data_IF_265027568104
#
_entry.id   IF_265027568104
#
_cell.length_a   1.000
_cell.length_b   1.000
_cell.length_c   1.000
_cell.angle_alpha   90.00
_cell.angle_beta   90.00
_cell.angle_gamma   90.00
#
_symmetry.space_group_name_H-M   'P 1'
#
loop_
_entity.id
_entity.type
_entity.pdbx_description
1 polymer ?
#
# COMPACT_ATOMS: atom_id res chain seq x y z
N UNK A 1 -47.84 -19.29 -11.38
CA UNK A 1 -47.67 -18.28 -12.37
C UNK A 1 -46.03 -18.54 -12.71
N UNK A 2 -46.19 -19.46 -14.31
CA UNK A 2 -44.38 -19.22 -14.60
C UNK A 2 -43.90 -17.52 -15.01
N UNK A 3 -43.14 -17.21 -15.16
CA UNK A 3 -42.70 -16.17 -16.17
C UNK A 3 -41.11 -16.24 -15.85
N UNK A 4 -40.39 -16.74 -16.95
CA UNK A 4 -38.75 -16.76 -17.05
C UNK A 4 -38.66 -15.85 -17.91
N UNK A 5 -37.38 -15.25 -17.81
CA UNK A 5 -37.06 -14.41 -18.64
C UNK A 5 -35.27 -14.39 -18.39
N UNK A 6 -34.47 -15.10 -18.90
CA UNK A 6 -33.41 -15.19 -20.17
C UNK A 6 -32.67 -14.18 -20.44
N UNK A 7 -31.54 -14.57 -20.87
CA UNK A 7 -30.46 -13.92 -22.24
C UNK A 7 -29.25 -13.03 -21.82
N UNK A 8 -28.09 -13.46 -22.33
CA UNK A 8 -26.72 -13.02 -21.98
C UNK A 8 -26.34 -11.84 -23.08
N UNK A 9 -25.34 -11.24 -22.84
CA UNK A 9 -24.90 -10.56 -23.95
C UNK A 9 -23.28 -10.80 -23.69
N UNK A 10 -22.42 -11.19 -23.98
CA UNK A 10 -20.81 -11.15 -24.47
C UNK A 10 -20.39 -10.21 -25.39
N UNK A 11 -19.44 -9.46 -25.55
CA UNK A 11 -18.95 -8.70 -26.36
C UNK A 11 -17.17 -8.70 -26.03
N UNK A 12 -16.56 -9.76 -27.20
CA UNK A 12 -14.97 -9.27 -27.24
C UNK A 12 -14.75 -7.88 -27.64
N UNK A 13 -13.60 -7.46 -27.00
CA UNK A 13 -12.53 -6.25 -27.81
C UNK A 13 -11.59 -6.65 -27.48
N UNK A 14 -10.81 -7.65 -28.27
CA UNK A 14 -9.07 -7.94 -28.61
C UNK A 14 -8.28 -6.56 -29.12
N UNK A 15 -7.84 -5.92 -28.50
CA UNK A 15 -6.78 -4.80 -29.18
C UNK A 15 -5.42 -4.96 -29.21
N UNK A 16 -5.00 -5.80 -30.63
CA UNK A 16 -3.85 -5.95 -31.16
C UNK A 16 -3.00 -4.56 -31.34
N UNK A 17 -1.93 -4.20 -30.81
CA UNK A 17 -1.25 -3.45 -30.83
C UNK A 17 -0.24 -3.82 -31.53
N UNK A 18 -0.37 -3.90 -32.80
CA UNK A 18 1.33 -4.11 -33.86
C UNK A 18 2.27 -2.87 -33.96
N UNK A 19 3.52 -3.26 -33.27
CA UNK A 19 4.61 -2.32 -33.55
C UNK A 19 5.64 -2.86 -33.73
N UNK A 20 5.91 -3.31 -34.82
CA UNK A 20 7.32 -3.64 -35.58
C UNK A 20 7.97 -2.13 -35.62
N UNK A 21 8.59 -1.71 -35.27
CA UNK A 21 9.90 -0.88 -35.52
C UNK A 21 11.51 -1.36 -35.47
N UNK A 22 12.00 -2.07 -36.48
CA UNK A 22 13.20 -1.59 -36.94
C UNK A 22 14.45 -1.70 -35.82
N UNK A 23 15.48 -2.30 -36.14
CA UNK A 23 16.89 -2.45 -35.84
C UNK A 23 17.56 -1.10 -36.31
N UNK A 24 17.99 -0.57 -35.23
CA UNK A 24 19.71 0.01 -35.04
C UNK A 24 20.32 0.04 -33.99
N UNK A 25 21.63 -0.61 -34.43
CA UNK A 25 22.54 -0.80 -33.45
C UNK A 25 23.20 0.82 -33.76
N UNK A 26 22.85 1.30 -32.36
CA UNK A 26 24.14 2.61 -32.36
C UNK A 26 24.89 2.26 -30.62
N UNK A 27 26.28 1.77 -30.64
CA UNK A 27 27.35 1.66 -29.48
C UNK A 27 27.31 3.17 -29.27
N UNK A 28 26.25 3.82 -28.20
CA UNK A 28 26.74 4.78 -27.51
C UNK A 28 27.74 4.70 -26.59
N UNK A 29 28.54 5.60 -25.75
CA UNK A 29 29.37 5.12 -25.21
C UNK A 29 28.77 4.99 -23.51
N UNK A 30 29.07 4.09 -22.86
CA UNK A 30 28.18 3.51 -21.83
C UNK A 30 28.67 4.15 -20.82
N UNK A 31 27.81 5.11 -20.83
CA UNK A 31 27.84 6.36 -19.34
C UNK A 31 27.70 5.53 -18.55
N UNK A 32 28.36 4.85 -17.48
CA UNK A 32 28.20 4.20 -16.31
C UNK A 32 27.44 4.75 -15.50
N UNK A 33 25.94 4.23 -15.10
CA UNK A 33 25.25 5.27 -13.94
C UNK A 33 25.84 5.85 -12.93
N UNK A 34 25.73 6.96 -12.60
CA UNK A 34 25.95 7.58 -11.09
C UNK A 34 25.78 6.83 -10.61
N UNK A 35 25.94 6.23 -9.16
CA UNK A 35 24.81 5.56 -8.52
C UNK A 35 24.29 6.57 -7.63
N UNK A 36 22.79 6.68 -8.10
CA UNK A 36 21.77 7.53 -7.81
C UNK A 36 21.52 6.59 -6.11
N UNK A 37 22.24 7.37 -5.13
CA UNK A 37 21.49 7.05 -3.75
C UNK A 37 20.23 6.70 -3.76
N UNK A 38 19.20 5.72 -4.23
CA UNK A 38 18.00 5.06 -4.58
C UNK A 38 18.14 5.12 -3.07
N UNK A 39 17.03 5.90 -2.02
CA UNK A 39 16.90 5.95 -0.93
C UNK A 39 15.88 4.71 -0.94
N UNK A 40 15.71 3.46 0.23
CA UNK A 40 14.95 2.07 -0.17
C UNK A 40 13.71 2.47 0.48
N UNK A 41 12.40 1.92 0.09
CA UNK A 41 11.36 1.83 0.54
C UNK A 41 11.29 1.78 2.28
N UNK A 42 11.82 1.07 2.63
CA UNK A 42 12.64 0.52 4.32
C UNK A 42 12.62 1.81 5.12
N UNK A 43 13.66 3.30 4.33
CA UNK A 43 14.49 4.29 4.77
C UNK A 43 13.47 4.99 4.51
N UNK A 44 12.87 5.18 3.10
CA UNK A 44 11.81 6.26 3.68
C UNK A 44 10.38 5.96 4.89
N UNK A 45 9.85 4.74 4.47
CA UNK A 45 9.12 4.37 5.38
C UNK A 45 9.23 4.87 7.06
N UNK A 46 10.56 4.52 7.24
CA UNK A 46 10.85 4.33 8.95
C UNK A 46 11.40 5.70 9.28
N UNK A 47 11.73 6.66 8.03
CA UNK A 47 12.30 8.42 8.24
C UNK A 47 10.66 8.72 8.34
N UNK A 48 9.97 8.69 7.39
CA UNK A 48 8.40 9.27 7.61
C UNK A 48 7.68 8.86 8.72
N UNK A 49 8.31 7.99 9.18
CA UNK A 49 7.46 7.25 10.62
C UNK A 49 8.04 8.27 11.70
N UNK A 50 9.15 8.05 11.79
CA UNK A 50 10.33 8.93 12.86
C UNK A 50 9.76 10.47 12.76
N UNK A 51 9.86 10.90 11.52
CA UNK A 51 9.08 12.27 11.14
C UNK A 51 8.15 12.73 11.98
N UNK A 52 6.75 11.42 11.88
CA UNK A 52 5.13 12.10 12.58
C UNK A 52 5.12 12.00 13.69
N UNK A 53 6.25 11.83 14.36
CA UNK A 53 6.65 11.89 15.97
C UNK A 53 5.26 11.42 16.93
N UNK A 54 4.83 9.85 16.59
CA UNK A 54 3.33 9.82 17.43
C UNK A 54 3.63 10.00 18.65
N UNK A 55 2.59 10.66 19.07
CA UNK A 55 2.61 10.97 20.88
C UNK A 55 2.06 9.59 21.15
N UNK A 56 1.59 8.88 20.50
CA UNK A 56 0.80 7.12 21.35
C UNK A 56 2.13 6.38 21.78
N UNK A 57 3.37 6.82 20.95
CA UNK A 57 4.34 6.18 21.23
C UNK A 57 5.48 6.96 22.40
N UNK A 58 5.30 8.03 22.84
CA UNK A 58 6.00 8.63 23.55
C UNK A 58 6.69 8.14 25.08
N UNK A 59 5.77 7.29 25.23
CA UNK A 59 6.27 5.86 26.42
C UNK A 59 7.17 4.78 25.89
N UNK A 60 6.00 4.01 25.49
CA UNK A 60 6.27 2.83 24.63
C UNK A 60 5.94 2.95 23.17
N UNK A 61 6.73 3.16 22.13
CA UNK A 61 6.13 2.45 20.65
C UNK A 61 7.17 1.24 19.96
N UNK A 62 6.61 0.81 18.83
CA UNK A 62 7.31 -0.09 18.34
C UNK A 62 9.08 0.35 17.76
N UNK A 63 9.19 -0.88 17.61
CA UNK A 63 11.06 -0.46 17.48
C UNK A 63 10.68 -0.68 16.07
N UNK A 64 11.77 -0.11 15.17
CA UNK A 64 12.12 -0.23 13.57
C UNK A 64 11.76 -1.42 12.56
N UNK A 65 12.45 -2.55 13.64
CA UNK A 65 12.59 -4.26 12.89
C UNK A 65 10.65 -4.56 13.44
N UNK A 66 10.10 -4.11 14.28
CA UNK A 66 9.12 -4.68 14.47
C UNK A 66 7.50 -4.04 13.84
N UNK A 67 8.74 -2.53 13.00
CA UNK A 67 7.61 -2.09 11.84
C UNK A 67 7.37 -2.63 10.85
N UNK A 68 8.97 -2.62 10.48
CA UNK A 68 8.59 -3.21 9.16
C UNK A 68 8.82 -4.59 8.45
N UNK A 69 7.76 -5.59 9.37
CA UNK A 69 7.21 -6.47 9.27
C UNK A 69 5.76 -6.39 8.21
N UNK A 70 4.90 -5.12 8.35
CA UNK A 70 3.91 -4.57 8.02
C UNK A 70 3.49 -4.53 6.84
N UNK A 71 4.43 -3.28 6.29
CA UNK A 71 4.11 -2.74 4.79
C UNK A 71 3.72 -3.92 3.65
N UNK A 72 4.56 -5.22 3.73
CA UNK A 72 4.23 -5.88 3.09
C UNK A 72 2.77 -6.65 2.94
N UNK A 73 2.38 -7.05 4.11
CA UNK A 73 1.34 -7.55 4.79
C UNK A 73 0.15 -6.76 4.48
N UNK A 74 0.54 -5.24 4.55
CA UNK A 74 -0.77 -4.41 3.97
C UNK A 74 -1.07 -3.88 3.30
N UNK A 75 0.26 -4.23 1.80
CA UNK A 75 0.00 -4.04 0.51
C UNK A 75 -0.19 -5.64 -0.40
N UNK A 76 0.08 -6.39 -0.18
CA UNK A 76 -0.92 -7.62 -0.35
C UNK A 76 -2.46 -7.90 0.33
N UNK A 77 -2.61 -7.13 1.59
CA UNK A 77 -4.23 -7.29 2.10
C UNK A 77 -5.16 -6.12 0.93
N UNK A 78 -4.50 -4.84 0.57
CA UNK A 78 -4.65 -3.77 -0.44
C UNK A 78 -5.15 -4.24 -1.64
N UNK A 79 -3.96 -5.22 -2.21
CA UNK A 79 -4.13 -6.03 -3.25
C UNK A 79 -5.45 -7.07 -3.38
N UNK A 80 -5.73 -7.72 -2.53
CA UNK A 80 -6.90 -8.47 -2.71
C UNK A 80 -8.03 -8.07 -2.07
N UNK A 81 -8.02 -6.42 -2.51
CA UNK A 81 -9.44 -5.67 -2.06
C UNK A 81 -9.69 -5.75 -0.58
N UNK A 82 -9.30 -5.93 0.32
CA UNK A 82 -10.04 -5.63 1.88
C UNK A 82 -9.22 -4.31 2.10
N UNK A 83 -10.30 -3.60 3.35
CA UNK A 83 -10.47 -2.48 3.39
C UNK A 83 -9.67 -1.89 4.05
N UNK A 84 -9.27 -0.96 4.99
CA UNK A 84 -8.21 -0.71 6.11
C UNK A 84 -8.76 -1.44 7.48
N UNK A 85 -10.23 -1.23 7.87
CA UNK A 85 -10.68 -1.99 8.38
C UNK A 85 -10.84 -3.16 8.66
N UNK A 86 -10.97 -3.98 7.63
CA UNK A 86 -10.48 -5.26 7.75
C UNK A 86 -8.97 -5.69 8.17
N UNK A 87 -7.94 -5.02 7.43
CA UNK A 87 -6.75 -4.94 7.82
C UNK A 87 -6.59 -4.86 9.13
N UNK A 88 -7.12 -3.40 10.13
CA UNK A 88 -6.83 -3.79 11.57
C UNK A 88 -7.81 -4.58 12.53
N UNK A 89 -9.34 -4.93 12.13
CA UNK A 89 -10.33 -5.96 12.45
C UNK A 89 -9.63 -7.25 13.28
N UNK A 90 -9.92 -7.35 14.54
CA UNK A 90 -9.57 -8.95 15.13
C UNK A 90 -10.27 -9.96 14.46
N UNK A 91 -11.32 -9.72 13.63
CA UNK A 91 -12.15 -10.57 13.15
C UNK A 91 -11.49 -10.44 11.29
N UNK A 92 -10.50 -9.69 11.05
CA UNK A 92 -10.08 -9.56 9.84
C UNK A 92 -8.62 -10.54 9.52
N UNK A 93 -7.79 -9.67 9.17
CA UNK A 93 -6.26 -10.19 9.38
C UNK A 93 -5.42 -9.39 10.45
N UNK A 94 -6.03 -8.49 11.39
CA UNK A 94 -5.66 -7.93 12.14
C UNK A 94 -3.77 -8.14 12.25
N UNK A 95 -3.89 -7.30 11.37
CA UNK A 95 -2.29 -6.88 10.86
C UNK A 95 -1.13 -5.75 12.10
N UNK A 96 -1.86 -5.72 13.17
CA UNK A 96 -1.11 -4.25 13.71
C UNK A 96 -1.80 -4.34 15.16
N UNK A 97 -0.48 -4.62 16.04
CA UNK A 97 -1.01 -4.49 18.20
C UNK A 97 -2.09 -3.07 18.19
N UNK A 98 -2.93 -2.73 17.69
CA UNK A 98 -3.21 -1.27 18.31
C UNK A 98 -3.67 -1.68 19.77
N UNK A 99 -2.98 -0.38 20.80
CA UNK A 99 -3.51 -0.70 22.09
C UNK A 99 -3.06 -1.39 23.07
N UNK A 100 -2.76 -3.05 22.46
CA UNK A 100 -1.98 -3.80 23.69
C UNK A 100 -1.22 -3.97 23.69
N UNK A 101 0.09 -3.83 23.27
CA UNK A 101 1.53 -3.79 23.39
C UNK A 101 2.42 -2.96 23.33
N UNK A 102 2.21 -1.67 22.13
CA UNK A 102 2.22 -0.40 22.06
C UNK A 102 2.02 1.08 22.41
N UNK A 103 0.65 0.66 23.06
CA UNK A 103 0.25 1.87 23.44
C UNK A 103 -0.63 2.54 22.04
N UNK A 104 0.03 2.00 20.81
CA UNK A 104 -0.58 2.94 19.95
C UNK A 104 -2.33 3.10 19.89
N UNK A 105 -2.22 4.46 19.45
CA UNK A 105 -3.92 4.85 19.10
C UNK A 105 -4.04 4.74 17.79
N UNK A 106 -5.61 3.98 17.35
CA UNK A 106 -6.12 3.99 16.13
C UNK A 106 -5.82 5.26 15.20
N UNK A 107 -5.94 6.37 15.26
CA UNK A 107 -5.46 7.62 14.72
C UNK A 107 -4.21 7.23 13.92
N UNK A 108 -2.96 7.31 15.17
CA UNK A 108 -1.66 6.85 14.92
C UNK A 108 -1.63 5.72 14.20
N UNK A 109 -2.21 4.56 14.49
CA UNK A 109 -1.96 3.54 13.54
C UNK A 109 -2.52 3.35 12.02
N UNK A 110 -3.93 4.64 11.96
CA UNK A 110 -3.76 4.63 10.23
C UNK A 110 -2.81 5.85 9.61
N UNK A 111 -2.36 6.55 10.51
CA UNK A 111 -1.10 7.33 9.50
C UNK A 111 -0.03 6.16 9.05
N UNK A 112 0.71 5.63 10.08
CA UNK A 112 1.36 4.42 9.62
C UNK A 112 1.08 3.77 8.55
N UNK A 113 -0.34 3.29 8.84
CA UNK A 113 -0.98 2.74 7.18
C UNK A 113 -0.15 3.76 6.40
N UNK A 114 -0.74 4.96 6.15
CA UNK A 114 -1.08 5.83 4.90
C UNK A 114 0.95 5.62 4.74
N UNK A 115 1.78 6.19 5.34
CA UNK A 115 3.13 6.26 5.21
C UNK A 115 3.56 4.98 4.99
N UNK A 116 3.34 3.59 5.39
CA UNK A 116 3.62 2.75 4.71
C UNK A 116 3.25 2.31 3.22
N UNK A 117 1.98 2.78 2.87
CA UNK A 117 1.46 2.42 1.72
C UNK A 117 1.74 3.17 0.83
N UNK A 118 2.43 4.75 1.04
CA UNK A 118 2.69 5.75 -0.13
C UNK A 118 4.57 4.90 -0.29
N UNK A 119 5.34 4.72 1.04
CA UNK A 119 6.57 4.25 0.20
C UNK A 119 6.53 2.76 -0.26
N UNK A 120 5.65 2.05 0.16
CA UNK A 120 6.02 0.44 -0.47
C UNK A 120 4.73 -0.09 -1.46
N UNK A 121 3.78 0.81 -2.05
CA UNK A 121 2.64 0.04 -2.53
C UNK A 121 1.86 1.77 -3.04
N UNK A 122 2.44 2.45 -3.91
CA UNK A 122 1.66 4.13 -3.83
C UNK A 122 0.20 4.05 -4.46
N UNK A 123 0.34 3.17 -5.35
CA UNK A 123 -1.16 2.94 -5.91
C UNK A 123 -2.30 2.46 -5.49
N UNK A 124 -2.08 2.55 -3.75
CA UNK A 124 -3.16 2.07 -2.79
C UNK A 124 -3.49 2.88 -2.07
N UNK A 125 -2.29 4.37 -2.03
CA UNK A 125 -2.78 5.37 -0.99
C UNK A 125 -3.82 5.76 -1.53
N UNK A 126 -4.78 6.20 -2.81
CA UNK A 126 -6.05 7.10 -2.60
C UNK A 126 -6.39 6.29 -2.38
N UNK A 127 -6.99 4.68 -2.54
CA UNK A 127 -7.68 3.80 -1.80
C UNK A 127 -7.74 4.72 -0.30
N UNK A 128 -6.78 3.71 0.52
CA UNK A 128 -6.63 4.09 1.88
C UNK A 128 -6.70 5.18 2.27
N UNK A 129 -6.89 6.36 1.77
CA UNK A 129 -7.12 7.94 2.13
C UNK A 129 -8.77 7.82 1.96
N UNK A 130 -9.73 7.19 0.78
CA UNK A 130 -10.57 7.33 1.06
C UNK A 130 -11.37 6.23 1.93
N UNK A 131 -10.94 5.44 2.48
CA UNK A 131 -11.12 4.20 3.49
C UNK A 131 -11.42 5.28 4.46
N UNK A 132 -10.27 5.69 5.20
CA UNK A 132 -10.40 6.49 6.33
C UNK A 132 -11.58 7.47 6.80
N UNK A 133 -11.37 8.66 5.40
CA UNK A 133 -12.45 9.24 5.25
C UNK A 133 -13.56 8.98 5.46
N UNK A 134 -14.03 7.95 4.68
CA UNK A 134 -15.26 6.84 4.88
C UNK A 134 -15.56 6.58 5.99
N UNK A 135 -14.92 6.16 7.04
CA UNK A 135 -14.90 5.59 8.34
C UNK A 135 -14.95 7.06 9.39
N UNK A 136 -14.31 8.38 9.11
CA UNK A 136 -14.77 9.06 10.04
C UNK A 136 -12.97 9.42 10.66
N UNK A 137 -11.79 8.39 10.27
CA UNK A 137 -10.89 8.53 10.74
C UNK A 137 -9.41 9.32 9.91
N UNK A 138 -10.11 10.16 8.97
CA UNK A 138 -8.68 11.10 8.52
C UNK A 138 -9.96 12.41 7.97
#
# INVERSE_FOLDING_TARGET
MRTRTTVAAATLAALLLTGCSDSNTHDKPKTEPKPTHTVSKQDRFLSAVHDADFASWADKGPTDDELLDYPAQWCEALHSGHSVDYIFSGGGAGLYPIGMEWGTKREDANEVLLLAVTAYCPKYRSQVAQDLRASGAY
#
